data_IF_096751054504
#
_entry.id   IF_096751054504
#
_cell.length_a   1.000
_cell.length_b   1.000
_cell.length_c   1.000
_cell.angle_alpha   90.00
_cell.angle_beta   90.00
_cell.angle_gamma   90.00
#
_symmetry.space_group_name_H-M   'P 1'
#
loop_
_entity.id
_entity.type
_entity.pdbx_description
1 polymer ?
#
# COMPACT_ATOMS: atom_id res chain seq x y z
N UNK A 1 6.03 -12.87 85.84
CA UNK A 1 4.76 -12.67 85.44
C UNK A 1 4.21 -11.85 84.95
N UNK A 2 3.17 -11.60 83.89
CA UNK A 2 2.64 -13.28 83.43
C UNK A 2 1.79 -12.52 82.45
N UNK A 3 1.26 -12.88 80.98
CA UNK A 3 -0.14 -12.48 80.31
C UNK A 3 -0.94 -11.19 80.13
N UNK A 4 -0.42 -10.33 78.77
CA UNK A 4 -1.23 -11.02 77.78
C UNK A 4 -2.78 -10.53 77.86
N UNK A 5 -2.90 -9.89 76.28
CA UNK A 5 -4.64 -10.07 76.07
C UNK A 5 -4.18 -9.73 75.07
N UNK A 6 -4.88 -10.09 73.76
CA UNK A 6 -5.09 -10.33 72.24
C UNK A 6 -5.92 -8.87 72.12
N UNK A 7 -5.93 -8.44 70.85
CA UNK A 7 -7.20 -7.45 70.66
C UNK A 7 -7.16 -7.57 69.09
N UNK A 8 -7.85 -8.94 68.65
CA UNK A 8 -8.22 -8.97 66.98
C UNK A 8 -8.38 -8.25 66.43
N UNK A 9 -7.73 -7.24 65.69
CA UNK A 9 -8.66 -6.07 64.74
C UNK A 9 -8.96 -6.95 63.41
N UNK A 10 -10.09 -7.46 63.56
CA UNK A 10 -10.93 -7.60 62.09
C UNK A 10 -11.05 -6.97 60.88
N UNK A 11 -10.41 -7.06 60.01
CA UNK A 11 -10.02 -6.29 58.49
C UNK A 11 -11.66 -6.60 57.61
N UNK A 12 -12.61 -5.64 57.63
CA UNK A 12 -13.24 -5.74 56.44
C UNK A 12 -13.05 -5.89 54.98
N UNK A 13 -13.60 -6.64 54.19
CA UNK A 13 -13.33 -6.86 53.21
C UNK A 13 -13.30 -5.71 52.61
N UNK A 14 -12.24 -4.94 51.93
CA UNK A 14 -12.79 -3.71 51.18
C UNK A 14 -13.22 -4.08 49.77
N UNK A 15 -14.45 -3.51 49.22
CA UNK A 15 -15.00 -3.56 48.44
C UNK A 15 -13.70 -3.09 46.93
N UNK A 16 -14.14 -4.00 46.27
CA UNK A 16 -13.51 -3.60 44.74
C UNK A 16 -13.89 -2.20 44.09
N UNK A 17 -13.35 -1.29 44.01
CA UNK A 17 -13.54 -0.39 43.24
C UNK A 17 -14.21 -0.74 41.95
N UNK A 18 -15.49 -0.53 41.92
CA UNK A 18 -16.54 -0.53 40.42
C UNK A 18 -15.53 0.07 39.33
N UNK A 19 -15.24 -1.10 38.72
CA UNK A 19 -14.76 -0.82 37.02
C UNK A 19 -15.13 0.38 36.59
N UNK A 20 -14.88 1.67 36.08
CA UNK A 20 -15.63 2.82 35.78
C UNK A 20 -16.11 2.38 34.55
N UNK A 21 -17.32 2.73 34.15
CA UNK A 21 -17.95 2.34 32.80
C UNK A 21 -17.14 2.37 31.65
N UNK A 22 -17.24 1.74 30.79
CA UNK A 22 -16.20 1.96 29.06
C UNK A 22 -16.70 3.20 28.77
N UNK A 23 -15.52 4.04 27.89
CA UNK A 23 -16.02 5.72 27.11
C UNK A 23 -17.37 5.02 26.17
N UNK A 24 -18.22 5.76 26.21
CA UNK A 24 -19.33 5.55 25.52
C UNK A 24 -18.87 5.53 23.97
N UNK A 25 -19.46 4.77 23.22
CA UNK A 25 -18.95 4.97 21.51
C UNK A 25 -18.89 5.90 20.99
N UNK A 26 -17.80 6.43 20.39
CA UNK A 26 -17.49 7.41 19.85
C UNK A 26 -18.89 8.32 19.19
N UNK A 27 -19.85 8.95 19.54
CA UNK A 27 -20.85 9.22 18.30
C UNK A 27 -20.02 10.34 17.57
N UNK A 28 -19.90 9.61 16.53
CA UNK A 28 -18.56 10.28 15.37
C UNK A 28 -18.97 11.56 15.21
N UNK A 29 -18.07 12.56 15.74
CA UNK A 29 -17.72 13.56 15.18
C UNK A 29 -17.40 13.90 13.59
N UNK A 30 -18.46 13.69 12.35
CA UNK A 30 -18.32 13.58 11.32
C UNK A 30 -17.19 14.32 10.40
N UNK A 31 -16.87 15.52 11.10
CA UNK A 31 -15.67 16.53 10.92
C UNK A 31 -14.23 15.85 11.25
N UNK A 32 -14.12 15.25 12.31
CA UNK A 32 -13.07 14.51 12.44
C UNK A 32 -12.58 13.26 11.84
N UNK A 33 -13.54 12.63 11.41
CA UNK A 33 -13.57 11.19 10.61
C UNK A 33 -13.17 12.00 9.29
N UNK A 34 -13.44 13.17 8.88
CA UNK A 34 -13.58 13.62 7.00
C UNK A 34 -11.53 13.83 7.41
N UNK A 35 -11.36 14.46 8.12
CA UNK A 35 -10.04 14.76 8.49
C UNK A 35 -9.05 14.71 8.74
N UNK A 36 -9.43 12.76 9.51
CA UNK A 36 -8.49 11.74 9.58
C UNK A 36 -8.63 11.18 8.04
N UNK A 37 -9.64 11.17 7.13
CA UNK A 37 -9.42 10.52 5.89
C UNK A 37 -8.94 11.67 5.07
N UNK A 38 -8.55 12.40 5.73
CA UNK A 38 -8.05 13.61 4.53
C UNK A 38 -6.32 13.53 4.63
N UNK A 39 -5.76 12.88 6.23
CA UNK A 39 -4.59 12.18 6.64
C UNK A 39 -4.37 11.24 5.84
N UNK A 40 -5.50 10.30 5.97
CA UNK A 40 -4.67 8.89 5.24
C UNK A 40 -4.48 8.54 3.66
N UNK A 41 -4.72 9.87 2.66
CA UNK A 41 -4.76 9.90 1.37
C UNK A 41 -3.06 10.16 1.34
N UNK A 42 -2.34 11.19 2.22
CA UNK A 42 -0.99 11.11 2.51
C UNK A 42 0.09 10.02 2.87
N UNK A 43 -0.62 9.66 3.84
CA UNK A 43 0.22 8.62 4.79
C UNK A 43 -0.19 7.05 3.96
N UNK A 44 -1.46 6.31 3.28
CA UNK A 44 -2.01 4.80 3.47
C UNK A 44 -1.80 4.89 1.98
N UNK A 45 -2.24 6.00 0.89
CA UNK A 45 -2.87 5.53 -0.79
C UNK A 45 -1.81 6.08 -1.14
N UNK A 46 -0.46 6.13 -1.15
CA UNK A 46 0.89 6.99 -1.63
C UNK A 46 0.85 5.79 -3.36
N UNK A 47 1.27 4.47 -2.76
CA UNK A 47 1.76 3.74 -3.31
C UNK A 47 0.66 3.15 -4.87
N UNK A 48 -0.87 3.47 -3.84
CA UNK A 48 -2.00 3.16 -5.02
C UNK A 48 -2.95 3.68 -5.66
N UNK A 49 -2.47 5.38 -5.40
CA UNK A 49 -2.47 6.40 -6.10
C UNK A 49 -1.63 6.77 -7.41
N UNK A 50 -0.98 6.40 -7.25
CA UNK A 50 0.34 7.02 -7.85
C UNK A 50 0.41 5.64 -8.99
N UNK A 51 0.53 4.87 -8.87
CA UNK A 51 0.42 3.43 -9.94
C UNK A 51 -0.09 4.03 -11.52
N UNK A 52 -0.98 4.49 -11.98
CA UNK A 52 -1.08 5.30 -13.26
C UNK A 52 0.11 5.94 -13.84
N UNK A 53 1.29 6.57 -12.80
CA UNK A 53 2.37 6.89 -13.70
C UNK A 53 2.82 5.72 -14.29
N UNK A 54 3.50 4.53 -13.89
CA UNK A 54 3.89 3.22 -14.22
C UNK A 54 2.86 2.18 -14.91
N UNK A 55 2.01 2.01 -14.54
CA UNK A 55 0.87 0.68 -14.93
C UNK A 55 1.45 0.86 -16.75
N UNK A 56 0.35 1.51 -16.74
CA UNK A 56 0.52 1.17 -19.00
C UNK A 56 2.07 1.29 -19.28
N UNK A 57 3.52 2.24 -19.01
CA UNK A 57 4.43 1.80 -19.30
C UNK A 57 5.29 0.66 -18.93
N UNK A 58 4.76 -0.07 -18.42
CA UNK A 58 4.91 -1.59 -18.36
C UNK A 58 4.66 -2.43 -18.94
N UNK A 59 3.51 -2.08 -19.31
CA UNK A 59 2.75 -2.97 -20.75
C UNK A 59 3.46 -3.22 -22.12
N UNK A 60 3.63 -4.24 -22.66
CA UNK A 60 3.93 -4.31 -23.71
C UNK A 60 3.12 -4.99 -24.54
N UNK A 61 2.54 -4.73 -26.01
CA UNK A 61 2.19 -5.86 -27.00
C UNK A 61 2.79 -5.66 -28.45
N UNK A 62 2.56 -7.13 -29.18
CA UNK A 62 3.25 -6.74 -30.30
C UNK A 62 2.30 -6.13 -31.59
N UNK A 63 1.32 -6.27 -31.70
CA UNK A 63 0.32 -5.46 -32.38
C UNK A 63 -1.30 -5.23 -31.00
N UNK A 64 -1.36 -4.27 -30.22
CA UNK A 64 -2.65 -3.89 -30.45
C UNK A 64 -3.46 -3.10 -30.75
N UNK A 65 -4.72 -3.85 -30.44
CA UNK A 65 -5.95 -2.99 -31.23
C UNK A 65 -6.66 -2.27 -30.26
N UNK A 66 -8.01 -1.51 -30.66
CA UNK A 66 -8.78 -0.89 -29.84
C UNK A 66 -9.96 -1.49 -29.00
N UNK A 67 -9.92 -3.06 -29.35
CA UNK A 67 -10.37 -3.94 -28.61
C UNK A 67 -9.85 -4.21 -27.42
N UNK A 68 -8.37 -4.12 -27.77
CA UNK A 68 -7.00 -4.50 -27.08
C UNK A 68 -7.48 -3.36 -25.90
N UNK A 69 -7.19 -2.44 -25.78
CA UNK A 69 -7.41 -1.06 -24.97
C UNK A 69 -8.75 -1.39 -23.78
N UNK A 70 -9.67 -1.47 -24.60
CA UNK A 70 -10.91 -1.73 -23.63
C UNK A 70 -10.83 -3.06 -22.98
N UNK A 71 -10.41 -4.24 -23.64
CA UNK A 71 -10.22 -5.21 -22.98
C UNK A 71 -8.85 -4.84 -21.09
N UNK A 72 -8.39 -4.24 -21.37
CA UNK A 72 -6.96 -4.17 -20.53
C UNK A 72 -7.82 -3.33 -19.03
N UNK A 73 -8.68 -2.04 -19.52
CA UNK A 73 -9.14 -1.29 -19.14
C UNK A 73 -10.59 -2.16 -17.96
N UNK A 74 -10.89 -2.58 -18.49
CA UNK A 74 -12.09 -3.93 -18.26
C UNK A 74 -11.35 -4.73 -16.85
N UNK A 75 -9.95 -5.36 -17.87
CA UNK A 75 -9.54 -5.67 -16.28
C UNK A 75 -8.72 -4.89 -14.83
N UNK A 76 -8.60 -3.84 -15.67
CA UNK A 76 -8.27 -3.25 -13.97
C UNK A 76 -9.19 -2.27 -13.46
N UNK A 77 -10.67 -2.14 -13.98
CA UNK A 77 -11.45 -1.63 -13.31
C UNK A 77 -12.06 -2.19 -12.45
N UNK A 78 -12.44 -4.03 -13.36
CA UNK A 78 -12.88 -5.22 -12.05
C UNK A 78 -11.53 -5.58 -10.96
N UNK A 79 -10.29 -5.66 -11.64
CA UNK A 79 -8.79 -5.97 -10.73
C UNK A 79 -9.42 -4.68 -9.41
N UNK A 80 -9.29 -3.64 -9.78
CA UNK A 80 -9.71 -2.44 -8.30
C UNK A 80 -10.73 -2.74 -7.84
N UNK A 81 -12.08 -2.95 -8.37
CA UNK A 81 -13.30 -3.33 -7.99
C UNK A 81 -12.94 -4.70 -6.81
N UNK A 82 -12.73 -5.43 -7.24
CA UNK A 82 -12.59 -6.91 -6.92
C UNK A 82 -11.51 -6.93 -5.69
N UNK A 83 -10.40 -6.36 -5.75
CA UNK A 83 -9.30 -6.29 -5.00
C UNK A 83 -9.31 -4.73 -4.06
N UNK A 84 -9.61 -3.51 -4.51
CA UNK A 84 -9.77 -2.43 -4.01
C UNK A 84 -11.16 -2.23 -3.00
N UNK A 85 -11.63 -2.24 -3.73
CA UNK A 85 -13.09 -2.50 -2.59
C UNK A 85 -13.84 -3.78 -2.28
N UNK A 86 -14.15 -4.63 -2.60
CA UNK A 86 -14.57 -5.92 -1.86
C UNK A 86 -13.46 -6.58 -1.06
N UNK A 87 -12.41 -6.81 -1.97
CA UNK A 87 -11.81 -7.64 -0.27
C UNK A 87 -11.05 -6.75 0.71
N UNK A 88 -10.48 -5.49 0.30
CA UNK A 88 -9.76 -4.73 1.20
C UNK A 88 -11.05 -3.64 1.65
N UNK A 89 -11.67 -3.08 1.10
CA UNK A 89 -12.84 -2.04 1.72
C UNK A 89 -13.76 -3.01 2.64
N UNK A 90 -14.26 -3.39 1.72
CA UNK A 90 -15.50 -4.42 2.02
C UNK A 90 -14.96 -5.65 2.93
N UNK A 91 -14.03 -6.68 3.29
CA UNK A 91 -13.58 -7.58 3.76
C UNK A 91 -12.58 -6.98 5.06
N UNK A 92 -11.32 -6.92 4.46
CA UNK A 92 -10.03 -7.49 5.07
C UNK A 92 -10.13 -6.29 6.43
N UNK A 93 -10.25 -5.28 6.22
CA UNK A 93 -10.63 -4.12 7.40
C UNK A 93 -11.70 -4.29 7.90
N UNK A 94 -12.83 -5.09 8.11
CA UNK A 94 -13.58 -6.09 8.66
C UNK A 94 -12.63 -6.92 9.90
N UNK A 95 -11.71 -7.57 9.48
CA UNK A 95 -10.63 -8.49 9.94
C UNK A 95 -10.14 -7.83 11.16
N UNK A 96 -9.85 -7.08 12.06
CA UNK A 96 -9.15 -6.27 12.25
C UNK A 96 -9.14 -6.90 14.11
N UNK A 97 -7.57 -6.47 14.66
CA UNK A 97 -7.18 -7.61 16.05
C UNK A 97 -7.21 -6.07 16.96
N UNK A 98 -8.07 -5.84 17.87
CA UNK A 98 -7.93 -4.22 18.30
C UNK A 98 -7.66 -2.93 17.68
N UNK A 99 -8.00 -3.11 16.48
CA UNK A 99 -7.43 -1.88 15.56
C UNK A 99 -6.33 -1.99 15.20
N UNK A 100 -5.27 -2.75 15.40
CA UNK A 100 -4.28 -3.16 14.35
C UNK A 100 -5.11 -3.97 13.06
N UNK A 101 -4.15 -4.00 11.76
CA UNK A 101 -4.39 -4.53 10.39
C UNK A 101 -2.99 -5.01 9.92
N UNK A 102 -3.17 -6.08 8.61
CA UNK A 102 -2.30 -6.25 8.25
C UNK A 102 -1.65 -7.70 8.50
N UNK A 103 -0.70 -8.23 7.64
CA UNK A 103 -0.52 -9.69 7.45
C UNK A 103 0.21 -10.56 9.03
N UNK A 104 0.84 -9.33 9.45
CA UNK A 104 1.49 -9.82 10.54
C UNK A 104 0.33 -9.51 12.12
N UNK A 105 -0.67 -8.42 12.05
CA UNK A 105 -1.87 -8.84 12.66
C UNK A 105 -2.47 -9.66 12.87
N UNK A 106 -2.98 -10.57 11.78
CA UNK A 106 -3.60 -11.54 11.46
C UNK A 106 -2.74 -12.85 11.66
N UNK A 107 -1.41 -13.14 11.73
CA UNK A 107 -0.50 -14.09 12.20
C UNK A 107 -0.62 -14.06 13.71
N UNK A 108 -0.18 -12.36 14.54
CA UNK A 108 -0.49 -12.39 15.80
C UNK A 108 -1.84 -13.29 16.52
N UNK A 109 -3.24 -12.95 15.73
CA UNK A 109 -4.50 -13.11 15.76
C UNK A 109 -4.37 -14.62 16.04
N UNK A 110 -3.34 -15.51 14.94
CA UNK A 110 -3.84 -16.49 14.79
C UNK A 110 -3.01 -17.40 15.92
N UNK A 111 -1.99 -16.78 15.76
CA UNK A 111 -1.06 -17.38 17.36
C UNK A 111 -1.77 -17.01 18.92
N UNK A 112 -2.69 -16.02 19.18
CA UNK A 112 -3.34 -15.80 20.55
C UNK A 112 -4.40 -16.24 20.04
N UNK A 113 -5.26 -17.16 19.39
CA UNK A 113 -6.67 -17.31 19.52
C UNK A 113 -6.41 -19.21 18.99
N UNK A 114 -5.42 -19.73 18.67
CA UNK A 114 -5.09 -20.88 17.85
C UNK A 114 -3.58 -21.64 19.00
N UNK A 115 -3.54 -21.00 20.24
CA UNK A 115 -2.15 -21.71 20.71
C UNK A 115 -0.86 -21.92 19.91
N UNK A 116 -0.95 -21.18 19.45
CA UNK A 116 0.48 -21.63 18.42
C UNK A 116 1.83 -21.17 17.73
N UNK A 117 2.33 -20.96 18.83
CA UNK A 117 3.29 -20.26 19.25
C UNK A 117 4.40 -21.29 19.02
N UNK A 118 5.02 -21.58 18.08
CA UNK A 118 6.11 -22.24 18.11
C UNK A 118 7.16 -21.82 19.17
N UNK A 119 7.82 -20.70 19.42
CA UNK A 119 8.38 -20.18 20.41
C UNK A 119 8.07 -20.03 22.03
N UNK A 120 8.57 -20.22 22.51
CA UNK A 120 8.32 -19.81 23.88
C UNK A 120 8.24 -18.61 24.13
N UNK A 121 7.50 -17.23 23.66
CA UNK A 121 7.59 -15.88 23.74
C UNK A 121 7.15 -15.42 24.40
N UNK A 122 7.63 -15.73 26.19
CA UNK A 122 7.25 -15.74 27.03
C UNK A 122 7.64 -13.96 27.45
N UNK A 123 7.70 -13.11 26.97
CA UNK A 123 8.37 -12.13 27.08
C UNK A 123 7.91 -10.18 26.69
N UNK A 124 6.75 -10.80 25.86
CA UNK A 124 5.89 -9.37 25.07
C UNK A 124 4.86 -8.82 25.35
N UNK A 125 4.19 -10.01 26.34
CA UNK A 125 2.55 -9.05 27.26
C UNK A 125 3.39 -8.26 28.03
N UNK A 126 3.52 -6.92 28.71
CA UNK A 126 3.17 -6.20 29.44
C UNK A 126 2.52 -6.32 30.36
N UNK A 127 2.75 -6.36 31.87
CA UNK A 127 1.91 -6.64 32.67
C UNK A 127 0.77 -5.79 32.73
N UNK A 128 0.20 -4.68 31.57
CA UNK A 128 -1.23 -4.59 32.30
C UNK A 128 -2.64 -5.32 31.12
N UNK A 129 -2.10 -6.05 30.42
CA UNK A 129 -3.14 -7.15 29.56
C UNK A 129 -3.27 -8.33 30.62
N UNK A 130 -2.32 -9.12 31.41
CA UNK A 130 -2.68 -9.84 32.06
C UNK A 130 -3.91 -9.68 33.38
N UNK A 131 -3.99 -8.18 33.91
CA UNK A 131 -5.18 -7.99 34.21
C UNK A 131 -6.45 -7.84 33.44
N UNK A 132 -6.19 -7.68 31.93
CA UNK A 132 -7.42 -7.56 31.13
C UNK A 132 -7.79 -9.29 30.77
N UNK A 133 -6.79 -10.18 30.55
CA UNK A 133 -6.68 -11.65 30.49
C UNK A 133 -7.49 -11.92 31.49
N UNK A 134 -7.73 -11.75 32.50
CA UNK A 134 -8.24 -12.31 33.59
C UNK A 134 -9.83 -11.98 33.97
N UNK A 135 -10.29 -10.60 32.97
CA UNK A 135 -11.64 -10.10 33.15
C UNK A 135 -12.27 -10.86 31.50
N UNK A 136 -11.32 -11.10 30.46
CA UNK A 136 -11.28 -11.70 29.11
C UNK A 136 -11.81 -13.19 29.45
N UNK A 137 -12.29 -13.78 30.21
CA UNK A 137 -13.01 -15.47 30.47
C UNK A 137 -14.46 -15.38 30.06
N UNK A 138 -14.80 -14.76 28.60
CA UNK A 138 -15.72 -14.86 27.82
C UNK A 138 -15.89 -15.27 26.74
N UNK A 139 -16.28 -16.97 27.03
CA UNK A 139 -16.21 -17.77 25.80
C UNK A 139 -17.12 -17.91 24.75
N UNK A 140 -15.51 -17.89 23.58
CA UNK A 140 -15.94 -18.29 22.52
C UNK A 140 -15.06 -19.26 22.05
N UNK A 141 -15.89 -20.33 21.53
CA UNK A 141 -15.45 -21.61 21.45
C UNK A 141 -14.66 -21.58 20.29
N UNK A 142 -13.50 -22.81 20.26
CA UNK A 142 -12.80 -22.27 19.64
C UNK A 142 -12.95 -23.33 18.28
N UNK A 143 -12.88 -22.38 17.00
CA UNK A 143 -13.58 -22.63 15.63
C UNK A 143 -12.42 -24.19 15.42
N UNK A 144 -13.39 -24.89 14.34
CA UNK A 144 -13.15 -25.93 13.84
C UNK A 144 -11.79 -26.09 13.12
N UNK A 145 -11.71 -24.54 12.79
CA UNK A 145 -10.07 -24.67 12.01
C UNK A 145 -9.07 -24.36 13.15
N UNK A 146 -9.41 -23.33 13.98
CA UNK A 146 -8.06 -23.38 15.12
C UNK A 146 -7.80 -24.92 15.82
N UNK A 147 -8.93 -26.07 16.17
CA UNK A 147 -8.41 -27.08 16.75
C UNK A 147 -7.61 -27.64 16.02
N UNK A 148 -8.00 -27.77 14.49
CA UNK A 148 -6.74 -28.66 13.26
C UNK A 148 -5.35 -27.86 13.39
N UNK A 149 -5.37 -26.58 13.59
CA UNK A 149 -4.29 -25.99 13.48
C UNK A 149 -3.26 -26.36 14.74
N UNK A 150 -4.25 -26.48 15.81
CA UNK A 150 -3.54 -26.45 17.17
C UNK A 150 -3.09 -27.74 17.25
N UNK A 151 -3.69 -28.94 16.46
CA UNK A 151 -3.16 -30.75 16.49
C UNK A 151 -2.17 -30.78 15.19
N UNK A 152 -2.17 -29.79 13.81
CA UNK A 152 -0.62 -30.28 13.21
C UNK A 152 0.50 -29.21 13.35
N UNK A 153 1.37 -30.10 13.73
CA UNK A 153 3.07 -29.25 13.65
C UNK A 153 3.09 -28.38 12.12
N UNK A 154 2.59 -29.22 11.22
CA UNK A 154 2.83 -29.07 9.72
C UNK A 154 1.81 -27.90 9.40
N UNK A 155 0.87 -27.60 9.67
CA UNK A 155 0.03 -26.94 9.09
C UNK A 155 0.96 -25.39 9.89
N UNK A 156 1.33 -25.74 11.16
CA UNK A 156 1.79 -24.64 11.88
C UNK A 156 3.30 -23.84 10.92
N UNK A 157 4.27 -24.57 10.71
CA UNK A 157 5.27 -24.75 9.53
C UNK A 157 4.25 -24.27 8.48
N UNK A 158 3.73 -24.98 7.59
CA UNK A 158 3.52 -24.30 6.46
C UNK A 158 2.80 -22.24 6.55
N UNK A 159 2.16 -22.09 8.17
CA UNK A 159 1.64 -21.06 8.15
C UNK A 159 2.66 -20.27 8.54
N UNK A 160 3.96 -20.43 9.29
CA UNK A 160 4.72 -19.62 9.52
C UNK A 160 5.39 -19.32 7.61
N UNK A 161 5.86 -20.81 7.42
CA UNK A 161 6.33 -20.44 5.90
C UNK A 161 5.43 -19.36 5.41
N UNK A 162 4.37 -19.24 5.19
CA UNK A 162 3.70 -18.22 4.17
C UNK A 162 3.85 -16.82 4.88
N UNK A 163 4.17 -16.85 6.06
CA UNK A 163 4.22 -15.24 7.28
C UNK A 163 5.47 -14.92 6.12
N UNK A 164 6.12 -15.57 6.54
CA UNK A 164 7.64 -15.17 6.39
C UNK A 164 7.87 -14.78 4.99
N UNK A 165 7.00 -15.74 4.25
CA UNK A 165 7.30 -15.61 2.66
C UNK A 165 6.20 -13.81 2.27
N UNK A 166 5.43 -13.93 2.51
CA UNK A 166 4.66 -12.59 2.82
C UNK A 166 5.26 -10.85 3.43
N UNK A 167 6.45 -11.39 4.00
CA UNK A 167 6.96 -10.11 4.50
C UNK A 167 7.74 -10.01 3.78
N UNK A 168 8.46 -11.34 3.22
CA UNK A 168 9.77 -11.27 2.04
C UNK A 168 9.57 -9.93 0.93
N UNK A 169 7.92 -10.76 0.70
CA UNK A 169 7.67 -10.02 -0.90
C UNK A 169 7.23 -8.91 -0.36
N UNK A 170 6.93 -8.50 0.91
CA UNK A 170 6.40 -6.85 1.16
C UNK A 170 7.85 -5.93 1.05
N UNK A 171 8.99 -6.33 1.85
CA UNK A 171 10.51 -6.11 1.50
C UNK A 171 10.38 -5.81 0.65
N UNK A 172 10.25 -6.75 -0.23
CA UNK A 172 10.59 -6.74 -2.32
C UNK A 172 9.89 -5.50 -2.93
N UNK A 173 8.30 -4.75 -2.37
CA UNK A 173 7.76 -4.10 -2.66
C UNK A 173 8.27 -2.64 -2.44
N UNK A 174 8.59 -3.10 -1.00
CA UNK A 174 9.71 -1.55 -0.68
C UNK A 174 10.41 -0.95 -1.52
N UNK A 175 11.36 -2.10 -1.98
CA UNK A 175 12.10 -1.96 -2.61
C UNK A 175 12.13 -1.20 -4.36
N UNK A 176 11.51 -1.85 -4.74
CA UNK A 176 10.73 -1.95 -6.42
C UNK A 176 9.93 -0.34 -6.47
N UNK A 177 8.69 -0.48 -5.48
CA UNK A 177 8.05 0.66 -5.49
C UNK A 177 8.56 2.31 -5.58
N UNK A 178 9.55 2.43 -4.86
CA UNK A 178 10.22 3.61 -4.61
C UNK A 178 11.19 3.89 -5.97
N UNK A 179 11.76 2.70 -6.48
CA UNK A 179 12.74 2.88 -7.69
C UNK A 179 11.72 2.93 -9.13
N UNK A 180 10.43 2.34 -9.29
CA UNK A 180 9.58 2.40 -10.82
C UNK A 180 8.78 4.12 -10.58
N UNK A 181 8.23 4.45 -8.94
CA UNK A 181 7.43 5.50 -9.33
C UNK A 181 8.35 6.94 -9.62
N UNK A 182 9.67 6.55 -8.83
CA UNK A 182 9.96 8.18 -9.37
C UNK A 182 11.01 7.91 -10.25
N UNK A 183 11.37 6.82 -11.00
CA UNK A 183 11.99 6.91 -12.28
C UNK A 183 10.90 7.43 -13.48
N UNK A 184 9.67 6.71 -13.20
CA UNK A 184 8.47 6.58 -14.00
C UNK A 184 7.78 8.28 -13.88
N UNK A 185 8.12 8.95 -12.81
CA UNK A 185 7.79 10.44 -13.00
C UNK A 185 9.22 11.30 -13.70
N UNK A 186 9.87 10.93 -13.61
CA UNK A 186 11.23 11.72 -14.09
C UNK A 186 11.26 11.07 -15.86
N UNK A 187 10.56 10.01 -16.11
CA UNK A 187 10.74 9.69 -17.26
C UNK A 187 10.02 10.84 -18.15
N UNK A 188 8.89 11.80 -17.53
CA UNK A 188 8.23 12.51 -18.29
C UNK A 188 9.61 14.16 -18.77
N UNK A 189 10.20 14.12 -18.56
CA UNK A 189 11.16 14.80 -19.07
C UNK A 189 11.63 14.11 -20.15
N UNK A 190 11.50 13.57 -20.87
CA UNK A 190 12.13 13.17 -22.42
C UNK A 190 10.63 13.14 -23.33
N UNK A 191 9.52 13.62 -22.91
CA UNK A 191 8.10 14.33 -23.92
C UNK A 191 8.48 15.33 -24.35
N UNK A 192 9.07 16.32 -23.55
CA UNK A 192 9.50 17.81 -24.27
C UNK A 192 11.23 18.03 -24.72
N UNK A 193 11.92 16.89 -24.25
CA UNK A 193 13.27 16.74 -24.45
C UNK A 193 13.54 15.60 -25.01
N UNK A 194 13.58 15.60 -26.05
CA UNK A 194 13.84 13.93 -26.87
C UNK A 194 15.43 13.96 -26.65
N UNK A 195 16.30 14.68 -26.33
CA UNK A 195 17.63 14.71 -26.14
C UNK A 195 18.13 14.17 -24.83
N UNK A 196 17.10 14.21 -23.95
CA UNK A 196 17.51 13.37 -22.96
C UNK A 196 17.22 12.28 -22.93
N UNK A 197 18.73 11.63 -22.47
CA UNK A 197 18.78 9.93 -23.00
C UNK A 197 18.34 8.99 -21.60
N UNK A 198 17.80 8.28 -21.49
CA UNK A 198 17.28 7.31 -20.22
C UNK A 198 18.49 7.19 -19.59
N UNK A 199 19.59 7.23 -19.48
CA UNK A 199 20.73 6.83 -18.43
C UNK A 199 20.57 8.38 -17.75
N UNK A 200 20.70 9.15 -18.28
CA UNK A 200 20.12 10.73 -17.52
C UNK A 200 19.27 11.05 -17.17
N UNK A 201 17.70 10.37 -16.89
CA UNK A 201 17.34 10.30 -16.24
C UNK A 201 17.28 9.22 -14.98
N UNK A 202 17.73 8.16 -15.16
CA UNK A 202 18.02 6.77 -14.80
C UNK A 202 19.23 8.03 -12.95
N UNK A 203 19.74 8.17 -13.68
CA UNK A 203 21.24 8.97 -12.63
C UNK A 203 20.43 10.35 -12.05
N UNK A 204 19.44 11.08 -12.54
CA UNK A 204 18.59 11.62 -11.89
C UNK A 204 16.97 11.28 -10.74
N UNK A 205 16.75 10.59 -10.96
CA UNK A 205 16.06 9.78 -10.57
C UNK A 205 16.60 8.79 -9.11
N UNK A 206 18.04 8.43 -9.47
CA UNK A 206 19.17 7.97 -8.56
C UNK A 206 19.03 9.35 -7.59
N UNK A 207 19.80 10.06 -7.87
CA UNK A 207 20.09 11.01 -7.15
C UNK A 207 18.38 12.09 -6.48
N UNK A 208 17.78 11.76 -7.30
CA UNK A 208 16.23 12.22 -6.05
C UNK A 208 16.61 10.97 -4.93
N UNK A 209 16.58 10.03 -5.14
CA UNK A 209 16.02 8.89 -4.18
C UNK A 209 17.05 8.93 -3.08
N UNK A 210 18.36 9.32 -3.53
CA UNK A 210 19.01 8.92 -2.62
C UNK A 210 19.19 10.60 -1.99
N UNK A 211 18.28 11.60 -2.28
CA UNK A 211 18.19 12.68 -1.10
C UNK A 211 16.76 12.14 -0.35
N UNK A 212 16.03 11.34 -0.83
CA UNK A 212 14.86 11.23 -0.30
C UNK A 212 15.17 10.61 0.99
N UNK A 213 16.24 9.62 0.62
CA UNK A 213 16.59 8.56 1.50
C UNK A 213 17.90 9.29 2.98
N UNK A 214 18.11 10.05 2.64
CA UNK A 214 19.08 11.24 3.46
C UNK A 214 18.34 11.90 4.25
N UNK A 215 17.32 12.19 3.75
CA UNK A 215 15.91 13.13 4.62
C UNK A 215 15.50 12.49 5.50
N UNK A 216 15.16 10.81 5.44
CA UNK A 216 14.69 10.59 6.36
C UNK A 216 14.93 10.69 7.79
N UNK A 217 16.27 10.96 8.05
CA UNK A 217 16.78 10.96 9.68
C UNK A 217 15.97 11.71 10.71
N UNK A 218 15.08 12.83 9.53
CA UNK A 218 14.83 14.20 10.26
C UNK A 218 13.36 13.71 10.59
N UNK A 219 12.75 12.42 10.51
CA UNK A 219 11.92 11.70 11.22
C UNK A 219 10.37 11.90 10.05
N UNK A 220 9.80 11.29 10.21
CA UNK A 220 8.22 11.02 9.07
C UNK A 220 7.77 11.90 9.52
N UNK A 221 7.21 12.34 11.50
CA UNK A 221 6.42 13.32 11.76
C UNK A 221 5.86 14.49 11.41
N UNK A 222 7.14 15.16 11.13
CA UNK A 222 7.63 16.52 10.61
C UNK A 222 7.08 17.07 8.73
N UNK A 223 7.44 15.36 8.33
CA UNK A 223 7.03 15.56 6.96
C UNK A 223 5.53 14.85 5.87
N UNK A 224 5.32 14.46 7.22
CA UNK A 224 3.70 13.78 7.04
C UNK A 224 2.59 14.48 6.90
N UNK A 225 2.78 15.77 7.20
CA UNK A 225 2.23 16.86 6.76
C UNK A 225 1.68 17.49 5.78
N UNK A 226 3.22 17.37 5.07
CA UNK A 226 2.85 17.52 3.51
C UNK A 226 2.57 17.24 2.92
N UNK A 227 2.61 15.52 3.15
CA UNK A 227 1.62 14.52 2.11
C UNK A 227 0.72 14.27 1.86
N UNK A 228 -0.33 14.62 2.68
CA UNK A 228 -1.71 14.68 2.60
C UNK A 228 -2.69 16.11 1.46
N UNK A 229 -1.62 17.09 1.32
CA UNK A 229 -1.70 18.23 0.27
C UNK A 229 -1.34 18.11 -0.76
N UNK A 230 -0.48 17.26 -1.05
CA UNK A 230 0.52 16.48 -2.24
C UNK A 230 -0.77 15.28 -2.29
N UNK A 231 -0.98 14.61 -1.85
CA UNK A 231 -1.60 13.48 -2.78
C UNK A 231 -3.00 13.91 -3.15
N UNK A 232 -3.74 14.63 -2.24
CA UNK A 232 -4.87 15.34 -2.70
C UNK A 232 -5.07 16.19 -3.45
N UNK A 233 -3.90 17.04 -4.13
CA UNK A 233 -3.96 17.65 -5.31
C UNK A 233 -4.01 16.75 -6.59
N UNK A 234 -3.06 15.74 -5.99
CA UNK A 234 -2.58 14.41 -7.32
C UNK A 234 -3.71 14.00 -7.07
N UNK A 235 -4.66 13.24 -6.35
CA UNK A 235 -6.15 12.52 -6.41
C UNK A 235 -7.25 13.55 -7.25
N UNK A 236 -7.37 15.00 -7.49
CA UNK A 236 -7.94 16.08 -7.99
C UNK A 236 -7.77 16.43 -9.22
N UNK A 237 -6.38 16.31 -9.64
CA UNK A 237 -6.15 16.85 -10.75
C UNK A 237 -6.10 15.87 -11.40
N UNK A 238 -5.76 14.35 -11.26
CA UNK A 238 -5.39 13.24 -12.29
C UNK A 238 -6.74 13.19 -12.80
N UNK A 239 -7.99 12.80 -12.12
CA UNK A 239 -9.29 12.77 -13.07
C UNK A 239 -9.92 13.75 -13.69
N UNK A 240 -9.30 14.99 -13.14
CA UNK A 240 -9.53 16.44 -13.88
C UNK A 240 -9.12 15.99 -15.25
N UNK A 241 -7.95 15.57 -15.31
CA UNK A 241 -7.35 15.40 -16.97
C UNK A 241 -7.70 14.21 -17.40
N UNK A 242 -8.24 13.12 -16.63
CA UNK A 242 -8.82 11.79 -17.40
C UNK A 242 -10.07 12.17 -17.77
N UNK A 243 -11.18 13.08 -17.56
CA UNK A 243 -12.24 13.47 -17.71
C UNK A 243 -12.37 14.27 -18.67
N UNK A 244 -11.37 14.96 -19.01
CA UNK A 244 -11.01 15.91 -20.33
C UNK A 244 -10.64 15.18 -21.47
N UNK A 245 -9.61 13.68 -21.04
CA UNK A 245 -9.13 12.67 -22.15
C UNK A 245 -10.33 11.94 -22.62
N UNK A 246 -10.71 11.57 -21.74
CA UNK A 246 -12.22 10.64 -22.06
C UNK A 246 -13.49 11.78 -22.87
N UNK A 247 -13.62 12.76 -22.65
CA UNK A 247 -14.69 13.54 -23.47
C UNK A 247 -13.71 13.97 -24.81
N UNK A 248 -12.52 14.35 -24.75
CA UNK A 248 -12.07 14.54 -25.70
C UNK A 248 -11.62 13.36 -27.25
N UNK A 249 -11.27 12.20 -26.39
CA UNK A 249 -10.99 11.19 -27.51
C UNK A 249 -11.72 9.96 -27.51
N UNK A 250 -12.27 9.53 -26.41
CA UNK A 250 -13.16 8.39 -26.63
C UNK A 250 -14.38 8.60 -25.52
N UNK A 251 -15.43 9.22 -25.72
CA UNK A 251 -16.64 8.89 -24.71
C UNK A 251 -16.89 7.70 -24.71
N UNK A 252 -16.96 6.42 -25.62
CA UNK A 252 -17.61 5.44 -25.50
C UNK A 252 -16.68 4.67 -24.25
N UNK A 253 -15.50 4.86 -23.56
CA UNK A 253 -14.87 4.09 -22.81
C UNK A 253 -15.60 3.32 -21.76
N UNK A 254 -17.05 3.84 -21.10
CA UNK A 254 -17.38 3.22 -20.43
C UNK A 254 -17.84 1.81 -20.41
N UNK A 255 -18.39 1.36 -21.95
CA UNK A 255 -18.35 0.06 -22.33
C UNK A 255 -17.92 -0.98 -21.86
N UNK A 256 -16.78 -0.25 -21.85
CA UNK A 256 -15.39 -1.24 -21.17
C UNK A 256 -15.39 -1.98 -20.01
N UNK A 257 -16.30 -1.50 -18.80
CA UNK A 257 -16.85 -2.15 -17.89
C UNK A 257 -17.59 -2.84 -18.04
N UNK A 258 -18.08 -3.93 -18.58
CA UNK A 258 -18.39 -4.55 -18.85
C UNK A 258 -17.56 -5.92 -18.93
N UNK A 259 -17.53 -6.95 -18.27
CA UNK A 259 -16.65 -8.19 -18.10
C UNK A 259 -16.52 -8.77 -19.46
N UNK A 260 -17.46 -8.93 -20.29
CA UNK A 260 -17.14 -9.45 -21.46
C UNK A 260 -15.87 -8.65 -22.37
N UNK A 261 -15.62 -7.80 -22.08
CA UNK A 261 -14.10 -7.44 -22.84
C UNK A 261 -12.99 -8.37 -22.07
N UNK A 262 -13.29 -8.53 -21.02
CA UNK A 262 -12.47 -9.22 -20.48
C UNK A 262 -12.27 -10.83 -20.97
N UNK A 263 -13.49 -11.59 -21.03
CA UNK A 263 -13.24 -12.98 -21.85
C UNK A 263 -12.74 -12.56 -23.08
N UNK A 264 -13.30 -11.60 -23.89
CA UNK A 264 -12.65 -11.23 -25.27
C UNK A 264 -11.12 -11.13 -25.73
N UNK A 265 -10.82 -10.40 -24.41
CA UNK A 265 -9.09 -9.96 -24.79
C UNK A 265 -8.50 -11.44 -23.95
N UNK A 266 -9.05 -12.18 -23.18
CA UNK A 266 -8.25 -13.51 -23.03
C UNK A 266 -8.12 -14.12 -24.27
N UNK A 267 -9.26 -14.40 -24.89
CA UNK A 267 -9.76 -15.81 -26.11
C UNK A 267 -8.87 -14.95 -27.16
N UNK A 268 -8.13 -13.80 -27.50
CA UNK A 268 -7.99 -13.12 -28.70
C UNK A 268 -6.21 -13.32 -27.82
N UNK A 269 -5.68 -12.55 -27.06
CA UNK A 269 -4.36 -12.69 -26.93
C UNK A 269 -3.63 -13.54 -26.07
N UNK A 270 -4.56 -15.11 -25.22
CA UNK A 270 -3.64 -15.79 -25.16
C UNK A 270 -2.94 -15.94 -24.05
N UNK A 271 -1.34 -15.87 -24.47
CA UNK A 271 0.25 -15.96 -24.00
C UNK A 271 0.03 -13.84 -23.10
N UNK A 272 0.02 -13.85 -24.27
CA UNK A 272 0.51 -12.15 -24.14
C UNK A 272 -0.81 -11.95 -23.14
N UNK A 273 -2.19 -11.85 -23.24
CA UNK A 273 -2.75 -11.90 -22.05
C UNK A 273 -2.89 -11.96 -20.77
N UNK A 274 -2.20 -13.06 -20.26
CA UNK A 274 -1.82 -13.74 -19.44
C UNK A 274 -0.21 -12.93 -18.69
N UNK A 275 0.62 -12.51 -19.60
CA UNK A 275 1.64 -11.33 -18.83
C UNK A 275 1.08 -9.95 -18.58
N UNK A 276 0.18 -9.44 -19.51
CA UNK A 276 -0.59 -8.55 -19.03
C UNK A 276 -1.00 -8.16 -18.03
N UNK A 277 -1.69 -9.10 -17.01
CA UNK A 277 -2.53 -9.57 -16.32
C UNK A 277 -1.12 -9.08 -15.02
N UNK A 278 -0.29 -9.56 -15.33
CA UNK A 278 1.07 -8.98 -14.36
C UNK A 278 1.21 -8.01 -14.16
N UNK A 279 1.16 -6.93 -15.60
CA UNK A 279 1.65 -5.73 -15.82
C UNK A 279 0.00 -4.44 -14.65
N UNK A 280 -1.06 -5.46 -14.83
CA UNK A 280 -2.37 -5.00 -14.34
C UNK A 280 -2.26 -5.39 -12.63
N UNK A 281 -1.55 -6.10 -12.26
CA UNK A 281 -1.50 -6.26 -11.13
C UNK A 281 -0.63 -5.31 -10.15
N UNK A 282 -0.13 -4.53 -10.85
CA UNK A 282 0.87 -3.24 -10.29
C UNK A 282 -0.09 -2.19 -10.44
N UNK A 283 -1.35 -2.25 -10.90
CA UNK A 283 -2.39 -0.80 -10.46
C UNK A 283 -3.42 -1.71 -9.03
N UNK A 284 -2.81 -2.34 -8.36
CA UNK A 284 -3.22 -2.79 -7.14
C UNK A 284 -2.11 -2.59 -5.92
N UNK A 285 -0.87 -2.53 -6.36
CA UNK A 285 -0.06 -2.32 -5.22
C UNK A 285 0.02 -1.16 -4.37
N UNK A 286 0.12 -1.09 -3.37
CA UNK A 286 -0.48 -0.07 -2.14
C UNK A 286 -1.58 -0.56 -1.45
N UNK A 287 -2.40 -1.35 -1.82
CA UNK A 287 -3.81 -1.68 -1.55
C UNK A 287 -3.67 -2.63 -0.09
N UNK A 288 -2.41 -3.07 -0.17
CA UNK A 288 -2.08 -4.12 1.18
C UNK A 288 -1.99 -2.72 2.63
N UNK A 289 -1.38 -1.48 2.28
CA UNK A 289 -1.12 -0.81 3.04
C UNK A 289 -2.73 0.19 3.39
N UNK A 290 -4.15 -0.32 2.77
CA UNK A 290 -5.05 -0.11 3.68
C UNK A 290 -5.38 -1.10 4.78
N UNK A 291 -4.96 -2.21 4.83
CA UNK A 291 -4.97 -2.99 6.16
C UNK A 291 -4.15 -2.93 7.00
N UNK A 292 -2.80 -2.42 6.74
CA UNK A 292 -1.71 -2.77 7.04
C UNK A 292 -2.17 -1.50 8.06
N UNK A 293 -2.05 -0.48 7.74
CA UNK A 293 -2.05 0.67 8.53
C UNK A 293 -3.38 1.06 9.41
N UNK A 294 -4.17 -0.21 9.71
CA UNK A 294 -5.53 0.19 11.05
C UNK A 294 -4.92 0.75 11.82
N UNK A 295 -4.35 -0.22 12.53
CA UNK A 295 -3.11 1.05 13.83
C UNK A 295 -2.96 2.55 13.90
N UNK A 296 -2.91 2.96 13.37
CA UNK A 296 -3.21 4.51 13.35
C UNK A 296 -3.96 5.22 12.43
N UNK A 297 -5.09 4.46 11.87
CA UNK A 297 -6.16 5.45 11.33
C UNK A 297 -7.53 4.40 11.66
N UNK A 298 -8.64 5.18 11.47
CA UNK A 298 -9.90 4.42 12.00
C UNK A 298 -10.27 3.86 10.65
N UNK A 299 -11.13 2.41 10.65
CA UNK A 299 -11.57 2.00 9.37
C UNK A 299 -12.42 2.45 8.57
N UNK A 300 -13.47 3.69 9.36
CA UNK A 300 -14.37 4.60 8.78
C UNK A 300 -13.76 5.66 7.83
N UNK A 301 -12.64 6.22 8.36
CA UNK A 301 -11.97 7.31 7.75
C UNK A 301 -10.96 6.56 6.56
N UNK A 302 -10.66 5.10 6.81
CA UNK A 302 -9.77 5.00 5.17
C UNK A 302 -10.71 4.47 4.19
N UNK A 303 -12.20 3.61 4.84
CA UNK A 303 -13.19 3.35 3.66
C UNK A 303 -13.84 5.03 3.09
N UNK A 304 -13.90 5.66 3.82
CA UNK A 304 -14.29 6.88 2.84
C UNK A 304 -13.36 7.93 2.52
N UNK A 305 -12.13 7.68 2.65
CA UNK A 305 -10.99 8.51 1.69
C UNK A 305 -10.71 7.47 0.29
N UNK A 306 -11.21 6.22 0.27
CA UNK A 306 -10.80 4.80 -0.61
C UNK A 306 -12.00 5.20 -1.44
N UNK A 307 -13.07 5.34 -1.16
CA UNK A 307 -14.45 5.06 -1.94
C UNK A 307 -14.89 6.48 -2.18
N UNK A 308 -14.34 7.64 -1.51
CA UNK A 308 -14.85 8.70 -2.03
C UNK A 308 -14.08 9.41 -3.19
N UNK A 309 -12.56 9.08 -2.84
CA UNK A 309 -11.85 10.20 -3.38
C UNK A 309 -10.43 8.99 -4.29
N UNK A 310 -10.24 8.10 -3.80
CA UNK A 310 -9.21 7.32 -4.79
C UNK A 310 -9.84 6.63 -5.42
N UNK A 311 -10.79 5.84 -4.92
CA UNK A 311 -11.24 4.68 -6.28
C UNK A 311 -11.64 5.39 -7.46
N UNK A 312 -12.64 6.95 -7.22
CA UNK A 312 -13.26 7.23 -8.51
C UNK A 312 -11.93 8.05 -8.70
N UNK A 313 -10.86 8.27 -8.47
CA UNK A 313 -9.80 9.20 -8.95
C UNK A 313 -9.02 8.34 -9.81
N UNK A 314 -8.62 6.74 -9.28
CA UNK A 314 -8.07 5.80 -10.63
C UNK A 314 -8.72 5.30 -11.28
N UNK A 315 -10.16 5.07 -11.30
CA UNK A 315 -11.19 4.30 -12.32
C UNK A 315 -11.05 5.59 -13.44
N UNK A 316 -11.26 6.63 -13.42
CA UNK A 316 -11.09 8.18 -14.17
C UNK A 316 -10.07 8.26 -15.08
N UNK A 317 -8.77 7.81 -13.88
CA UNK A 317 -7.62 8.44 -14.93
C UNK A 317 -7.02 7.04 -15.73
N UNK A 318 -7.48 5.81 -14.95
CA UNK A 318 -7.12 5.01 -15.74
C UNK A 318 -8.05 4.87 -17.52
N UNK A 319 -8.92 5.21 -17.27
CA UNK A 319 -10.11 5.60 -18.76
C UNK A 319 -9.89 6.45 -19.28
N UNK A 320 -9.46 7.40 -18.55
CA UNK A 320 -8.59 8.77 -19.81
C UNK A 320 -7.70 8.71 -20.20
N UNK A 321 -6.48 7.63 -19.34
CA UNK A 321 -5.00 7.05 -20.30
C UNK A 321 -5.32 6.12 -21.41
N UNK A 322 -6.69 5.18 -21.15
CA UNK A 322 -6.86 4.20 -22.46
C UNK A 322 -7.87 5.05 -23.29
N UNK A 323 -8.43 5.73 -22.72
CA UNK A 323 -9.23 6.64 -24.23
C UNK A 323 -7.83 7.31 -24.96
N UNK A 324 -6.62 7.79 -24.41
CA UNK A 324 -6.20 9.04 -25.21
C UNK A 324 -5.30 7.54 -25.90
N UNK A 325 -4.68 6.58 -25.21
CA UNK A 325 -4.14 5.69 -25.66
C UNK A 325 -4.58 5.15 -27.28
N UNK A 326 -5.55 4.47 -26.84
CA UNK A 326 -6.87 4.58 -28.38
C UNK A 326 -6.57 5.56 -29.55
N UNK A 327 -6.65 6.78 -29.06
CA UNK A 327 -6.17 7.86 -29.94
C UNK A 327 -4.85 8.01 -31.22
N UNK A 328 -4.05 7.48 -29.68
CA UNK A 328 -2.34 7.89 -30.65
C UNK A 328 -2.52 6.23 -31.13
N UNK A 329 -3.37 5.69 -31.04
CA UNK A 329 -3.29 4.15 -31.91
C UNK A 329 -3.84 4.34 -33.22
N UNK A 330 -4.53 5.42 -33.72
CA UNK A 330 -5.16 5.43 -34.74
C UNK A 330 -3.72 6.62 -35.49
N UNK A 331 -3.13 7.19 -34.94
CA UNK A 331 -2.64 8.30 -35.52
C UNK A 331 -0.88 7.31 -35.55
N UNK A 332 -0.42 6.29 -35.03
CA UNK A 332 0.71 5.58 -35.18
C UNK A 332 1.42 4.64 -36.01
N UNK A 333 2.02 4.56 -36.71
CA UNK A 333 2.61 3.77 -37.87
C UNK A 333 3.01 2.57 -37.33
N UNK A 334 2.82 1.13 -38.15
CA UNK A 334 2.83 -0.62 -37.63
C UNK A 334 4.51 -0.03 -37.01
N UNK A 335 5.30 0.54 -37.41
CA UNK A 335 6.77 0.18 -36.70
C UNK A 335 7.01 0.96 -35.92
N UNK A 336 6.53 1.39 -35.34
CA UNK A 336 5.90 2.49 -33.63
C UNK A 336 4.79 1.62 -32.83
N UNK A 337 4.26 0.80 -33.10
CA UNK A 337 2.86 0.86 -32.45
C UNK A 337 3.40 -0.07 -31.49
N UNK A 338 4.45 -0.73 -31.16
CA UNK A 338 4.71 -1.43 -29.92
C UNK A 338 5.40 -0.69 -28.40
N UNK A 339 5.83 1.04 -29.25
CA UNK A 339 6.13 1.75 -28.19
C UNK A 339 5.08 2.87 -27.67
N UNK A 340 3.57 2.13 -28.04
CA UNK A 340 2.41 3.04 -27.54
C UNK A 340 2.23 3.56 -26.53
N UNK A 341 2.83 2.69 -25.57
CA UNK A 341 2.79 2.24 -23.93
C UNK A 341 3.90 3.01 -23.28
N UNK A 342 4.75 3.56 -24.19
CA UNK A 342 6.18 4.36 -23.53
C UNK A 342 5.54 5.63 -23.07
N UNK A 343 5.89 6.48 -21.90
CA UNK A 343 5.40 7.68 -21.72
C UNK A 343 3.82 7.76 -21.65
N UNK A 344 3.02 6.92 -21.67
CA UNK A 344 1.60 6.73 -21.61
C UNK A 344 0.98 7.78 -20.42
N UNK A 345 1.45 8.04 -19.60
CA UNK A 345 1.00 8.85 -18.11
C UNK A 345 1.41 10.24 -18.87
N UNK A 346 2.14 10.46 -19.43
CA UNK A 346 2.56 12.03 -19.81
C UNK A 346 1.96 12.71 -21.41
N UNK A 347 1.94 11.29 -22.12
CA UNK A 347 1.11 11.81 -22.89
C UNK A 347 0.01 11.84 -23.37
N UNK A 348 -0.83 11.30 -22.01
CA UNK A 348 -2.46 11.55 -21.68
C UNK A 348 -2.62 13.15 -20.99
N UNK A 349 -1.46 14.20 -20.87
CA UNK A 349 -1.61 14.77 -20.11
C UNK A 349 -1.79 16.29 -21.41
N UNK A 350 -2.70 17.18 -21.32
CA UNK A 350 -2.51 18.29 -21.75
C UNK A 350 -1.64 19.58 -21.85
N UNK A 351 -0.80 19.35 -23.31
CA UNK A 351 -0.05 20.93 -23.10
C UNK A 351 0.18 21.45 -22.35
N UNK A 352 -0.81 22.39 -21.88
CA UNK A 352 -1.18 23.74 -21.12
C UNK A 352 -0.71 23.34 -19.50
N UNK A 353 -1.40 21.96 -19.14
CA UNK A 353 -1.03 21.58 -17.88
C UNK A 353 0.14 21.02 -17.39
N UNK A 354 0.88 20.51 -18.64
CA UNK A 354 2.08 19.27 -18.29
C UNK A 354 3.28 19.35 -17.48
N UNK A 355 2.97 21.05 -17.11
CA UNK A 355 4.40 21.40 -16.11
C UNK A 355 4.13 21.50 -14.70
N UNK A 356 2.80 21.98 -14.70
CA UNK A 356 2.34 21.69 -12.99
C UNK A 356 2.21 20.58 -12.73
N UNK A 357 1.40 19.23 -13.74
CA UNK A 357 1.30 18.24 -13.53
C UNK A 357 2.54 17.69 -13.40
N UNK A 358 3.51 17.84 -13.79
CA UNK A 358 5.15 16.95 -13.94
C UNK A 358 5.36 17.19 -12.36
N UNK A 359 5.48 18.19 -12.01
CA UNK A 359 5.82 18.21 -10.49
C UNK A 359 4.87 18.01 -9.73
N UNK A 360 3.62 17.51 -9.87
CA UNK A 360 2.57 17.02 -8.75
C UNK A 360 3.15 15.62 -8.79
N UNK A 361 3.66 15.27 -10.40
CA UNK A 361 3.76 13.37 -10.28
C UNK A 361 4.90 13.56 -9.61
N UNK A 362 5.67 13.92 -9.81
CA UNK A 362 7.15 13.83 -9.17
C UNK A 362 7.26 14.18 -7.47
N UNK A 363 6.36 15.02 -6.95
CA UNK A 363 6.25 14.83 -5.60
C UNK A 363 4.81 13.80 -5.01
N UNK A 364 4.21 13.24 -5.63
CA UNK A 364 3.37 12.29 -5.58
C UNK A 364 4.11 11.35 -5.30
N UNK A 365 4.99 11.09 -6.30
CA UNK A 365 6.03 9.87 -6.48
C UNK A 365 6.99 9.45 -5.43
N UNK A 366 7.71 10.57 -4.77
CA UNK A 366 8.47 11.21 -3.72
C UNK A 366 7.41 10.44 -2.40
N UNK A 367 6.01 11.20 -2.46
CA UNK A 367 5.58 10.88 -1.33
C UNK A 367 5.20 9.08 -1.09
N UNK A 368 4.70 8.42 -2.21
CA UNK A 368 4.31 7.06 -2.61
C UNK A 368 5.47 6.24 -2.08
N UNK A 369 6.76 6.95 -2.13
CA UNK A 369 7.91 6.24 -1.79
C UNK A 369 8.29 6.15 -0.69
N UNK A 370 7.75 7.53 0.35
CA UNK A 370 7.90 7.25 1.52
C UNK A 370 7.04 6.38 2.83
N UNK A 371 5.59 6.13 2.08
CA UNK A 371 4.64 5.13 2.90
C UNK A 371 5.67 3.66 2.52
N UNK A 372 5.88 3.64 1.78
CA UNK A 372 6.60 2.10 1.90
C UNK A 372 7.93 1.69 2.30
N UNK A 373 8.31 2.59 2.22
CA UNK A 373 9.91 2.80 3.05
C UNK A 373 9.49 2.63 4.40
N UNK A 374 8.66 3.39 5.08
CA UNK A 374 8.24 3.37 6.56
C UNK A 374 7.31 2.17 6.75
N UNK A 375 6.27 1.69 6.14
CA UNK A 375 5.81 -0.07 5.84
C UNK A 375 6.90 -1.08 6.15
N UNK A 376 8.35 -0.68 5.45
CA UNK A 376 9.26 -1.73 5.50
C UNK A 376 9.98 -1.43 6.75
N UNK A 377 9.84 -0.36 7.27
CA UNK A 377 10.72 -0.15 8.92
C UNK A 377 10.38 -0.46 9.90
N UNK A 378 8.36 -0.53 9.92
CA UNK A 378 7.94 -1.17 10.75
C UNK A 378 7.64 -2.81 10.92
N UNK A 379 7.68 -3.61 9.65
CA UNK A 379 8.30 -4.85 9.06
C UNK A 379 9.04 -5.42 9.43
N UNK A 380 10.09 -4.52 9.21
CA UNK A 380 11.64 -5.30 10.04
C UNK A 380 11.55 -5.10 11.42
N UNK A 381 10.91 -4.20 11.76
CA UNK A 381 10.71 -4.27 13.32
C UNK A 381 10.22 -5.06 14.24
N UNK A 382 8.89 -5.78 13.23
CA UNK A 382 7.90 -6.63 13.95
C UNK A 382 8.95 -7.98 13.62
N UNK A 383 9.96 -8.33 12.98
CA UNK A 383 10.33 -9.31 12.35
C UNK A 383 11.55 -9.76 13.30
N UNK A 384 12.37 -8.34 14.25
CA UNK A 384 13.32 -8.41 14.72
C UNK A 384 12.43 -9.16 16.26
N UNK A 385 11.69 -8.72 17.06
CA UNK A 385 10.66 -8.69 17.41
C UNK A 385 10.05 -10.32 17.63
N UNK A 386 10.31 -10.56 16.74
CA UNK A 386 9.61 -12.34 16.54
C UNK A 386 10.86 -13.32 16.51
N UNK A 387 12.46 -12.73 16.47
CA UNK A 387 13.50 -13.27 16.66
C UNK A 387 13.96 -14.12 15.30
N UNK A 388 13.21 -13.72 14.43
CA UNK A 388 12.75 -13.64 12.74
C UNK A 388 14.13 -12.92 12.22
N UNK A 389 14.28 -11.85 12.53
CA UNK A 389 15.64 -10.99 12.16
C UNK A 389 16.76 -10.56 13.03
N UNK A 390 17.84 -10.62 12.67
CA UNK A 390 18.93 -10.34 13.97
C UNK A 390 19.03 -8.90 14.01
N UNK A 391 19.15 -8.52 15.67
CA UNK A 391 19.15 -7.24 16.02
C UNK A 391 19.38 -5.81 15.31
N UNK A 392 18.34 -5.22 15.11
CA UNK A 392 18.80 -3.59 14.07
C UNK A 392 18.57 -2.92 14.86
N UNK A 393 19.36 -1.47 15.00
CA UNK A 393 18.86 -0.45 16.01
C UNK A 393 18.10 0.04 15.88
N UNK A 394 16.69 0.59 16.22
CA UNK A 394 15.18 0.93 16.17
C UNK A 394 15.67 2.63 16.74
N UNK A 395 15.37 3.29 16.18
CA UNK A 395 15.28 4.71 17.07
C UNK A 395 14.00 5.22 17.08
N UNK A 396 13.65 5.09 17.66
CA UNK A 396 11.70 6.05 17.83
C UNK A 396 12.15 7.58 17.58
N UNK A 397 11.10 7.84 16.16
CA UNK A 397 11.25 9.29 15.70
C UNK A 397 10.39 9.99 16.57
N UNK A 398 9.76 9.55 17.70
CA UNK A 398 8.58 10.61 18.03
C UNK A 398 8.10 9.80 19.45
N UNK A 399 7.85 10.11 20.52
CA UNK A 399 7.95 9.95 21.72
C UNK A 399 6.36 9.58 22.06
N UNK A 400 5.40 10.33 21.05
CA UNK A 400 4.11 10.28 21.05
C UNK A 400 3.31 9.23 20.36
N UNK A 401 4.02 8.56 19.59
CA UNK A 401 3.50 7.22 18.41
C UNK A 401 4.77 6.32 18.43
N UNK A 402 4.63 5.26 18.80
CA UNK A 402 5.01 4.50 18.76
C UNK A 402 5.46 3.45 17.60
N UNK A 403 5.11 4.11 16.48
CA UNK A 403 5.04 3.07 14.87
C UNK A 403 5.67 4.30 14.24
N UNK A 404 6.23 5.07 14.92
CA UNK A 404 7.30 6.01 14.21
C UNK A 404 8.68 5.62 13.77
N UNK A 405 8.77 4.44 13.18
CA UNK A 405 10.27 3.78 12.98
C UNK A 405 11.43 3.97 12.16
N UNK A 406 12.29 4.76 12.81
CA UNK A 406 13.45 5.27 12.09
C UNK A 406 14.65 3.97 12.17
N UNK A 407 14.97 3.11 10.92
CA UNK A 407 15.89 2.55 10.80
C UNK A 407 17.05 2.74 10.35
N UNK A 408 18.72 3.42 10.93
CA UNK A 408 19.43 3.91 9.60
C UNK A 408 20.27 2.88 9.00
N UNK A 409 20.25 1.75 9.67
CA UNK A 409 21.11 0.48 8.67
C UNK A 409 20.01 -0.21 7.44
N UNK A 410 18.51 -0.24 7.75
CA UNK A 410 17.45 -0.44 6.68
C UNK A 410 17.41 0.37 5.80
N UNK A 411 18.03 2.18 6.65
CA UNK A 411 17.36 2.84 5.22
C UNK A 411 18.43 2.91 4.72
N UNK A 412 19.74 2.46 4.65
CA UNK A 412 20.96 2.57 3.83
C UNK A 412 21.19 1.28 2.46
N UNK A 413 20.56 -0.23 3.67
CA UNK A 413 20.07 -1.26 2.94
C UNK A 413 19.36 -1.04 2.08
N UNK A 414 18.13 -0.37 1.86
CA UNK A 414 17.03 -0.08 0.73
C UNK A 414 17.54 0.95 -0.45
N UNK A 415 18.17 1.65 0.28
CA UNK A 415 18.59 3.05 -0.12
C UNK A 415 19.59 2.47 -1.45
N UNK A 416 21.17 1.64 -0.97
CA UNK A 416 21.60 1.23 -1.55
C UNK A 416 20.70 0.24 -3.00
N UNK A 417 19.47 -0.60 -2.49
CA UNK A 417 18.86 -1.71 -2.89
C UNK A 417 17.67 -0.93 -4.37
N UNK A 418 17.35 0.10 -3.79
CA UNK A 418 16.61 0.82 -4.94
C UNK A 418 17.42 1.73 -5.74
N UNK A 419 18.79 2.46 -5.77
CA UNK A 419 19.96 2.22 -6.40
C UNK A 419 20.07 1.52 -7.38
N UNK A 420 20.89 0.24 -6.34
CA UNK A 420 21.18 -0.84 -7.72
C UNK A 420 20.09 -0.89 -8.87
N UNK A 421 18.71 -0.88 -8.38
CA UNK A 421 17.76 -1.64 -9.19
C UNK A 421 17.36 -0.43 -10.50
N UNK A 422 17.62 1.22 -9.92
CA UNK A 422 17.36 2.08 -11.12
C UNK A 422 18.31 2.08 -12.16
N UNK A 423 19.67 2.11 -11.04
CA UNK A 423 21.04 2.10 -12.12
C UNK A 423 21.26 0.39 -13.44
N UNK A 424 20.97 -0.90 -12.54
CA UNK A 424 21.12 -1.84 -13.35
C UNK A 424 19.97 -1.65 -14.21
N UNK A 425 18.54 -1.51 -14.01
CA UNK A 425 17.62 -1.78 -15.39
C UNK A 425 17.28 -0.87 -15.78
N UNK A 426 17.64 0.27 -15.44
CA UNK A 426 17.67 1.75 -16.42
C UNK A 426 16.62 2.32 -16.90
N UNK A 427 15.60 1.35 -17.65
CA UNK A 427 14.04 1.34 -18.02
C UNK A 427 12.81 0.88 -17.35
N UNK A 428 11.98 1.23 -16.79
CA UNK A 428 10.47 1.34 -16.38
C UNK A 428 9.91 0.02 -16.51
N UNK A 429 10.27 -0.27 -17.94
CA UNK A 429 9.61 -1.87 -18.20
C UNK A 429 9.97 -3.38 -17.50
N UNK A 430 11.50 -2.47 -17.32
CA UNK A 430 12.48 -4.09 -17.15
C UNK A 430 12.55 -4.00 -15.44
N UNK A 431 11.83 -2.61 -14.71
CA UNK A 431 11.47 -2.67 -13.23
C UNK A 431 10.06 -3.46 -13.38
N UNK A 432 9.32 -2.81 -14.07
CA UNK A 432 7.45 -3.39 -14.39
C UNK A 432 7.56 -5.07 -14.38
N UNK A 433 8.53 -5.42 -15.18
CA UNK A 433 8.34 -6.69 -15.20
C UNK A 433 8.67 -7.72 -14.07
N UNK A 434 9.83 -7.26 -13.16
CA UNK A 434 10.62 -7.51 -11.80
C UNK A 434 9.35 -7.89 -10.76
N UNK A 435 8.27 -6.81 -11.14
CA UNK A 435 7.30 -6.93 -10.00
C UNK A 435 5.75 -7.80 -10.15
N UNK A 436 6.13 -8.64 -11.52
CA UNK A 436 4.86 -9.67 -11.71
C UNK A 436 4.89 -10.26 -13.08
N UNK A 437 5.83 -9.87 -13.91
CA UNK A 437 5.93 -11.05 -15.29
C UNK A 437 6.81 -12.05 -14.97
#
# INVERSE_FOLDING_TARGET
>A
MSTGAHMDLEAEPGGVPAAAPPPPADVGNVRKDLFLAYKTLGVVFGGLVTSPLYVFSTMHMSSPTEADFLGIYSIMFWTLTLIGVVKYAGIALNADDHGEGGTFAMYSLLCRHANMGILPSKRVYSAEEQLLHNQSKTTKTPSNLGKFFERSLTARRVLLFMSILGMCMLIGDGVLTPAISVLSAIQGLRAPFPAVTQPVVAFLSAAILIGLFLVQKYGTSKVSFLFSPIMAAWTFTTPMVGIYSIFRYYPGIFKATSPHYIVHFFLKNKKEGWQMLGATVLAITGAEAMFADLGHFSKKAIQIAFLSSVYPSLILTYAGQTACLINHLKDTDQENIGKVFDDAFYKFIPRPVYWPMFVIATLAAIVASQSLISATFSVIKQSVVLDYFPRVKVVHTSDENEGEVYSPETNYILMVLCVGVILGFGGGQAIGNAFGK
#
